data_IF_322506670345
#
_entry.id   IF_322506670345
#
_cell.length_a   1.000
_cell.length_b   1.000
_cell.length_c   1.000
_cell.angle_alpha   90.00
_cell.angle_beta   90.00
_cell.angle_gamma   90.00
#
_symmetry.space_group_name_H-M   'P 1'
#
loop_
_entity.id
_entity.type
_entity.pdbx_description
1 polymer ?
#
# COMPACT_ATOMS: atom_id res chain seq x y z
N UNK A 1 4.62 -43.75 -28.85
CA UNK A 1 4.56 -43.73 -30.33
C UNK A 1 3.42 -42.50 -30.27
N UNK A 2 3.70 -41.64 -31.17
CA UNK A 2 3.18 -40.90 -32.15
C UNK A 2 3.58 -38.93 -31.98
N UNK A 3 4.27 -38.83 -32.62
CA UNK A 3 4.68 -37.25 -33.16
C UNK A 3 3.92 -37.01 -33.62
N UNK A 4 3.34 -35.89 -33.28
CA UNK A 4 2.74 -35.01 -34.64
C UNK A 4 3.77 -33.11 -34.39
N UNK A 5 4.38 -33.58 -35.47
CA UNK A 5 5.17 -31.76 -35.88
C UNK A 5 3.84 -31.40 -36.55
N UNK A 6 3.52 -29.93 -36.57
CA UNK A 6 2.93 -29.30 -37.27
C UNK A 6 4.18 -27.71 -37.43
N UNK A 7 4.14 -27.94 -39.25
CA UNK A 7 5.23 -26.93 -39.97
C UNK A 7 4.85 -25.22 -39.67
N UNK A 8 5.66 -24.86 -39.31
CA UNK A 8 5.34 -23.61 -40.46
C UNK A 8 5.56 -23.19 -41.78
N UNK A 9 5.08 -22.60 -42.30
CA UNK A 9 5.67 -21.82 -43.60
C UNK A 9 4.53 -20.78 -43.93
N UNK A 10 4.85 -19.40 -44.28
CA UNK A 10 4.17 -18.70 -45.00
C UNK A 10 3.10 -17.65 -45.01
N UNK A 11 2.88 -16.36 -45.55
CA UNK A 11 3.74 -15.36 -46.50
C UNK A 11 3.49 -13.59 -45.99
N UNK A 12 4.33 -13.38 -46.33
CA UNK A 12 3.88 -11.73 -46.38
C UNK A 12 3.61 -11.52 -47.72
N UNK A 13 2.54 -10.77 -47.94
CA UNK A 13 3.21 -9.79 -49.18
C UNK A 13 3.50 -8.20 -48.53
N UNK A 14 3.88 -7.57 -49.46
CA UNK A 14 4.13 -6.05 -49.44
C UNK A 14 3.35 -5.02 -50.31
N UNK A 15 3.11 -3.92 -50.11
CA UNK A 15 2.57 -2.73 -50.98
C UNK A 15 2.82 -1.62 -50.55
N UNK A 16 4.09 -0.94 -51.06
CA UNK A 16 4.20 0.35 -51.02
C UNK A 16 2.79 1.45 -51.73
N UNK A 17 2.60 2.50 -51.17
CA UNK A 17 2.03 3.83 -51.74
C UNK A 17 2.86 4.98 -51.21
N UNK A 18 3.69 5.50 -51.96
CA UNK A 18 4.41 7.07 -51.75
C UNK A 18 3.19 7.87 -52.76
N UNK A 19 2.78 9.15 -51.91
CA UNK A 19 1.98 9.91 -52.69
C UNK A 19 2.93 11.03 -52.05
N UNK A 20 3.42 11.65 -53.04
CA UNK A 20 4.12 13.32 -52.92
C UNK A 20 3.21 13.79 -53.42
N UNK A 21 3.06 15.39 -53.56
CA UNK A 21 2.34 16.47 -53.90
C UNK A 21 2.85 17.95 -53.38
N UNK A 22 3.38 18.52 -53.68
CA UNK A 22 4.20 19.78 -54.49
C UNK A 22 3.47 20.72 -54.17
N UNK A 23 4.10 21.75 -53.34
CA UNK A 23 4.03 23.69 -54.45
C UNK A 23 3.00 24.25 -54.74
N UNK A 24 2.71 25.27 -54.40
CA UNK A 24 3.02 26.64 -55.38
C UNK A 24 2.24 27.83 -54.03
N UNK A 25 2.72 28.78 -53.61
CA UNK A 25 3.61 29.83 -54.33
C UNK A 25 3.18 30.84 -53.78
N UNK A 26 3.42 31.72 -52.98
CA UNK A 26 4.00 33.20 -53.02
C UNK A 26 3.00 34.51 -53.36
N UNK A 27 3.04 35.37 -52.23
CA UNK A 27 2.78 36.79 -53.17
C UNK A 27 3.82 37.22 -51.61
N UNK A 28 5.20 38.05 -52.21
CA UNK A 28 5.80 39.43 -51.45
C UNK A 28 4.71 40.51 -51.69
N UNK A 29 5.02 41.59 -50.56
CA UNK A 29 4.36 42.97 -50.71
C UNK A 29 5.43 43.57 -49.51
N UNK A 30 6.49 43.99 -50.25
CA UNK A 30 7.16 45.22 -49.11
C UNK A 30 6.12 46.34 -49.30
N UNK A 31 6.87 47.26 -48.19
CA UNK A 31 7.07 48.81 -47.99
C UNK A 31 6.38 49.23 -46.61
N UNK A 32 7.22 50.20 -46.24
CA UNK A 32 8.16 50.80 -45.78
C UNK A 32 8.28 51.86 -44.70
N UNK A 33 9.08 52.24 -44.32
CA UNK A 33 9.58 52.59 -42.74
C UNK A 33 8.94 54.19 -42.40
N UNK A 34 8.05 54.31 -41.24
CA UNK A 34 8.06 55.67 -40.64
C UNK A 34 8.59 56.12 -39.30
N UNK A 35 9.08 56.88 -39.10
CA UNK A 35 9.71 56.78 -37.40
C UNK A 35 9.29 57.52 -36.42
N UNK A 36 9.91 57.32 -35.33
CA UNK A 36 9.81 58.42 -34.06
C UNK A 36 8.81 58.90 -32.81
N UNK A 37 8.33 58.12 -32.06
CA UNK A 37 8.53 59.27 -31.50
C UNK A 37 8.53 58.21 -29.85
N UNK A 38 9.87 58.19 -29.09
CA UNK A 38 10.36 57.73 -27.84
C UNK A 38 9.71 58.70 -26.80
N UNK A 39 8.68 57.89 -25.80
CA UNK A 39 8.04 58.01 -24.88
C UNK A 39 8.33 56.96 -24.08
N UNK A 40 9.20 57.06 -22.69
CA UNK A 40 9.38 56.41 -21.77
C UNK A 40 8.07 55.46 -21.03
N UNK A 41 7.95 54.24 -21.02
CA UNK A 41 6.56 53.41 -20.46
C UNK A 41 7.12 52.77 -19.37
N UNK A 42 6.83 53.48 -18.52
CA UNK A 42 7.11 53.06 -17.47
C UNK A 42 6.74 51.48 -16.99
N UNK A 43 7.21 50.65 -16.74
CA UNK A 43 7.26 49.24 -16.17
C UNK A 43 6.66 49.38 -14.61
N UNK A 44 5.04 49.16 -15.17
CA UNK A 44 4.36 48.35 -14.12
C UNK A 44 4.65 47.63 -13.87
N UNK A 45 5.65 47.11 -12.52
CA UNK A 45 5.58 46.08 -12.61
C UNK A 45 4.40 45.43 -11.58
N UNK A 46 3.13 44.72 -12.44
CA UNK A 46 2.38 44.12 -11.68
C UNK A 46 2.66 42.92 -11.06
N UNK A 47 3.01 43.08 -9.67
CA UNK A 47 3.68 41.90 -8.94
C UNK A 47 2.15 41.40 -9.17
N UNK A 48 1.91 39.96 -9.64
CA UNK A 48 0.83 39.24 -9.92
C UNK A 48 0.76 38.51 -8.18
N UNK A 49 0.31 39.17 -7.55
CA UNK A 49 -0.22 38.39 -6.61
C UNK A 49 -1.28 37.10 -6.91
N UNK A 50 -0.46 36.12 -6.73
CA UNK A 50 -0.72 34.82 -7.36
C UNK A 50 -1.58 34.68 -5.60
N UNK A 51 -2.27 34.95 -5.43
CA UNK A 51 -3.90 34.42 -4.08
C UNK A 51 -3.40 32.90 -4.28
N UNK A 52 -3.27 32.06 -3.32
CA UNK A 52 -2.73 30.98 -3.14
C UNK A 52 -5.25 30.65 -3.05
N UNK A 53 -4.96 30.24 -4.60
CA UNK A 53 -6.58 29.95 -4.32
C UNK A 53 -6.96 28.74 -2.84
N UNK A 54 -7.54 28.83 -2.05
CA UNK A 54 -7.94 27.75 -1.21
C UNK A 54 -8.99 26.66 -2.47
N UNK A 55 -8.31 25.74 -2.53
CA UNK A 55 -8.82 24.79 -3.41
C UNK A 55 -9.86 24.03 -2.37
N UNK A 56 -10.95 23.67 -2.44
CA UNK A 56 -12.10 22.77 -1.66
C UNK A 56 -11.77 21.38 -1.85
N UNK A 57 -11.66 20.28 -0.55
CA UNK A 57 -11.28 19.07 -1.26
C UNK A 57 -13.07 18.50 -1.48
N UNK A 58 -13.22 18.56 -2.46
CA UNK A 58 -14.76 18.18 -2.82
C UNK A 58 -15.03 16.42 -3.18
N UNK A 59 -13.94 15.77 -3.17
CA UNK A 59 -13.98 14.45 -3.80
C UNK A 59 -12.15 13.41 -3.36
N UNK A 60 -13.05 12.48 -2.46
CA UNK A 60 -11.86 11.67 -2.04
C UNK A 60 -12.54 10.09 -2.26
N UNK A 61 -11.06 8.84 -3.75
CA UNK A 61 -11.61 8.13 -3.37
C UNK A 61 -10.24 7.54 -2.83
N UNK A 62 -10.39 5.83 -2.33
CA UNK A 62 -10.25 5.45 -1.62
C UNK A 62 -9.96 3.72 -2.38
N UNK A 63 -9.01 3.23 -2.93
CA UNK A 63 -8.41 1.80 -3.20
C UNK A 63 -8.39 1.04 -2.26
N UNK A 64 -8.17 0.02 -1.95
CA UNK A 64 -7.59 -0.61 -0.84
C UNK A 64 -7.55 -2.52 -1.11
N UNK A 65 -6.86 -3.27 -0.75
CA UNK A 65 -6.46 -4.71 -0.82
C UNK A 65 -7.84 -5.59 -0.55
N UNK A 66 -8.37 -5.66 0.09
CA UNK A 66 -9.55 -6.70 0.47
C UNK A 66 -10.65 -5.79 1.96
N UNK A 67 -12.24 -5.67 1.85
CA UNK A 67 -12.70 -4.93 2.87
C UNK A 67 -13.47 -6.04 3.58
N UNK A 68 -12.91 -7.65 3.20
CA UNK A 68 -13.17 -8.65 4.03
C UNK A 68 -12.32 -8.57 5.42
N UNK A 69 -11.08 -7.62 5.27
CA UNK A 69 -10.25 -7.20 6.26
C UNK A 69 -10.60 -5.95 7.15
N UNK A 70 -10.95 -5.64 8.39
CA UNK A 70 -11.56 -4.76 9.01
C UNK A 70 -10.37 -3.79 8.83
N UNK A 71 -9.13 -4.23 8.83
CA UNK A 71 -8.16 -2.76 8.76
C UNK A 71 -8.59 -2.28 7.42
N UNK A 72 -9.02 -2.42 6.43
CA UNK A 72 -9.45 -1.82 5.04
C UNK A 72 -10.34 -0.76 5.44
N UNK A 73 -11.69 -1.71 6.35
CA UNK A 73 -12.68 -0.87 6.90
C UNK A 73 -12.62 0.04 7.36
N UNK A 74 -11.67 0.32 7.98
CA UNK A 74 -10.98 1.53 9.04
C UNK A 74 -10.20 2.67 8.62
N UNK A 75 -9.60 2.06 7.59
CA UNK A 75 -8.87 3.14 6.43
C UNK A 75 -9.97 3.79 5.38
N UNK A 76 -11.19 3.11 5.00
CA UNK A 76 -11.96 3.89 4.17
C UNK A 76 -12.83 4.76 5.32
N UNK A 77 -13.01 4.14 6.30
CA UNK A 77 -13.83 5.06 7.56
C UNK A 77 -12.77 6.16 7.93
N UNK A 78 -11.65 6.09 7.79
CA UNK A 78 -10.46 7.08 8.45
C UNK A 78 -10.73 8.36 7.51
N UNK A 79 -10.63 7.95 6.20
CA UNK A 79 -10.22 8.98 5.20
C UNK A 79 -12.18 9.29 4.85
N UNK A 80 -13.55 8.94 5.20
CA UNK A 80 -14.51 9.65 4.97
C UNK A 80 -14.30 10.73 6.45
N UNK A 81 -14.01 9.69 7.53
CA UNK A 81 -14.16 11.07 8.76
C UNK A 81 -13.82 12.83 8.88
N UNK A 82 -12.35 11.89 7.93
CA UNK A 82 -11.30 13.33 7.79
C UNK A 82 -12.07 14.27 6.17
N UNK A 83 -12.14 13.23 5.58
CA UNK A 83 -12.30 14.18 3.80
C UNK A 83 -13.27 15.08 4.61
N UNK A 84 -14.91 14.73 5.27
CA UNK A 84 -15.80 15.33 5.66
C UNK A 84 -15.62 16.87 6.59
N UNK A 85 -14.51 16.28 7.44
CA UNK A 85 -14.33 17.18 8.73
C UNK A 85 -13.99 18.49 7.62
N UNK A 86 -12.74 18.27 6.91
CA UNK A 86 -12.41 19.73 5.58
C UNK A 86 -12.49 20.03 4.51
N UNK A 87 -13.51 19.18 4.00
CA UNK A 87 -14.03 19.44 3.00
C UNK A 87 -15.77 19.92 2.99
N UNK A 88 -15.82 19.34 4.15
CA UNK A 88 -17.81 19.53 4.49
C UNK A 88 -18.53 18.54 4.42
N UNK A 89 -19.88 18.35 4.56
CA UNK A 89 -20.82 16.83 4.70
C UNK A 89 -20.81 16.89 3.23
N UNK A 90 -21.35 17.84 2.65
CA UNK A 90 -21.06 17.56 0.86
C UNK A 90 -19.97 16.99 0.23
N UNK A 91 -18.70 16.98 0.71
CA UNK A 91 -17.78 16.03 0.42
C UNK A 91 -17.75 14.31 -0.22
N UNK A 92 -18.11 14.48 -1.26
CA UNK A 92 -17.94 13.27 -1.91
C UNK A 92 -16.44 11.67 -1.68
N UNK A 93 -17.28 10.99 -0.63
CA UNK A 93 -15.99 9.49 -0.17
C UNK A 93 -16.28 8.48 -1.29
N UNK A 94 -15.32 7.77 -2.40
CA UNK A 94 -15.81 6.40 -2.61
C UNK A 94 -14.94 5.36 -1.82
N UNK A 95 -15.30 4.68 -1.88
CA UNK A 95 -14.35 3.66 -1.05
C UNK A 95 -14.51 2.28 -2.05
N UNK A 96 -13.36 1.70 -2.33
CA UNK A 96 -13.42 0.28 -3.22
C UNK A 96 -12.33 -0.58 -2.94
N UNK A 97 -12.68 -2.05 -2.84
CA UNK A 97 -11.54 -2.96 -3.25
C UNK A 97 -11.18 -3.36 -4.41
N UNK A 98 -10.16 -3.62 -3.88
CA UNK A 98 -9.46 -4.02 -5.29
C UNK A 98 -9.12 -5.46 -5.10
N UNK A 99 -9.62 -6.74 -4.38
CA UNK A 99 -9.60 -8.13 -3.86
C UNK A 99 -7.81 -8.34 -3.90
N UNK A 100 -6.79 -7.13 -4.59
CA UNK A 100 -5.27 -7.24 -4.14
C UNK A 100 -5.15 -8.28 -5.50
N UNK A 101 -6.62 -7.62 -6.92
CA UNK A 101 -6.29 -7.72 -8.54
C UNK A 101 -5.61 -6.28 -8.52
N UNK A 102 -4.72 -6.35 -9.38
CA UNK A 102 -4.03 -5.34 -9.96
C UNK A 102 -4.94 -4.50 -11.02
N UNK A 103 -5.19 -5.68 -12.31
CA UNK A 103 -6.31 -5.10 -13.46
C UNK A 103 -7.22 -4.21 -12.76
N UNK A 104 -8.11 -5.25 -11.80
CA UNK A 104 -9.33 -4.06 -11.05
C UNK A 104 -8.77 -2.85 -10.55
N UNK A 105 -7.66 -2.96 -9.90
CA UNK A 105 -7.11 -1.45 -9.33
C UNK A 105 -6.80 -0.84 -10.53
N UNK A 106 -6.49 -0.87 -11.25
CA UNK A 106 -6.39 -0.32 -12.45
C UNK A 106 -7.42 0.91 -13.35
N UNK A 107 -8.60 -0.42 -13.38
CA UNK A 107 -9.78 0.48 -13.92
C UNK A 107 -10.41 1.36 -12.95
N UNK A 108 -10.11 1.04 -11.65
CA UNK A 108 -10.67 1.75 -10.35
C UNK A 108 -9.71 3.21 -10.37
N UNK A 109 -8.64 2.96 -10.34
CA UNK A 109 -7.75 4.76 -10.66
C UNK A 109 -8.75 5.45 -11.90
N UNK A 110 -8.42 4.63 -13.39
CA UNK A 110 -9.03 5.27 -14.30
C UNK A 110 -10.32 5.68 -14.10
N UNK A 111 -11.51 4.60 -13.81
CA UNK A 111 -12.50 5.65 -13.25
C UNK A 111 -12.82 6.89 -11.86
N UNK A 112 -11.96 6.81 -11.18
CA UNK A 112 -11.37 7.55 -10.25
C UNK A 112 -11.19 9.02 -11.15
N UNK A 113 -9.96 8.84 -12.44
CA UNK A 113 -9.55 9.99 -13.60
C UNK A 113 -11.14 10.81 -14.12
N UNK A 114 -11.65 9.76 -14.01
CA UNK A 114 -12.99 10.12 -15.44
C UNK A 114 -13.78 10.74 -14.70
N UNK A 115 -13.67 10.54 -13.33
CA UNK A 115 -14.67 11.65 -12.48
C UNK A 115 -14.32 12.84 -11.71
N UNK A 116 -13.12 13.14 -12.29
CA UNK A 116 -12.18 14.19 -11.69
C UNK A 116 -12.08 14.24 -10.20
N UNK A 117 -11.58 13.07 -9.49
CA UNK A 117 -10.95 12.87 -7.87
C UNK A 117 -10.01 13.77 -7.75
N UNK A 118 -10.40 14.56 -6.94
CA UNK A 118 -9.08 15.57 -6.34
C UNK A 118 -8.36 14.73 -5.68
N UNK A 119 -8.76 13.84 -4.68
CA UNK A 119 -7.15 13.29 -3.83
C UNK A 119 -7.88 11.58 -3.66
N UNK A 120 -6.65 10.69 -4.50
CA UNK A 120 -6.82 9.30 -4.19
C UNK A 120 -6.02 9.05 -3.11
N UNK A 121 -6.41 7.77 -2.33
CA UNK A 121 -5.99 7.45 -1.40
C UNK A 121 -5.51 5.64 -1.93
N UNK A 122 -4.37 5.46 -2.28
CA UNK A 122 -3.99 3.95 -2.98
C UNK A 122 -3.68 3.32 -1.67
N UNK A 123 -4.29 1.96 -2.15
CA UNK A 123 -3.51 1.03 -0.95
C UNK A 123 -2.88 0.07 -2.20
N UNK A 124 -1.85 -0.06 -2.57
CA UNK A 124 -1.29 -0.59 -4.08
C UNK A 124 -1.89 -2.09 -3.80
N UNK A 125 -2.17 -2.70 -5.03
CA UNK A 125 -2.51 -4.34 -4.85
C UNK A 125 -1.17 -4.83 -5.33
N UNK A 126 -0.28 -4.18 -6.01
CA UNK A 126 1.14 -4.47 -6.57
C UNK A 126 1.50 -3.24 -6.77
N UNK A 127 3.12 -2.67 -5.91
CA UNK A 127 3.36 -1.42 -5.10
C UNK A 127 4.56 -1.07 -6.59
N UNK A 128 4.89 -1.92 -7.39
CA UNK A 128 5.63 -1.61 -8.79
C UNK A 128 4.72 -1.69 -9.93
N UNK A 129 3.43 -2.53 -10.05
CA UNK A 129 2.77 -3.07 -11.12
C UNK A 129 1.92 -1.94 -11.06
N UNK A 130 1.74 -1.08 -10.48
CA UNK A 130 0.54 0.60 -10.38
C UNK A 130 0.78 1.30 -10.86
N UNK A 131 2.24 1.36 -10.64
CA UNK A 131 2.90 2.57 -11.62
C UNK A 131 2.13 3.35 -12.45
N UNK A 132 2.05 2.74 -14.05
CA UNK A 132 1.26 3.50 -15.22
C UNK A 132 0.12 4.15 -14.96
N UNK A 133 -1.01 3.42 -13.89
CA UNK A 133 -2.09 4.27 -13.61
C UNK A 133 -2.06 5.13 -12.32
N UNK A 134 -1.00 4.97 -11.63
CA UNK A 134 -0.57 6.46 -10.50
C UNK A 134 -0.24 7.95 -11.85
N UNK A 135 0.82 7.47 -12.03
CA UNK A 135 1.28 8.25 -13.52
C UNK A 135 0.25 9.09 -14.24
N UNK A 136 -0.77 8.08 -14.75
CA UNK A 136 -2.38 8.56 -15.59
C UNK A 136 -2.90 9.38 -14.42
N UNK A 137 -3.11 9.07 -13.36
CA UNK A 137 -4.19 9.70 -12.07
C UNK A 137 -3.30 11.07 -11.88
N UNK A 138 -2.03 11.10 -11.43
CA UNK A 138 -1.42 12.28 -11.69
C UNK A 138 -1.51 13.58 -13.15
N UNK A 139 -1.00 12.92 -14.28
CA UNK A 139 -1.31 13.73 -15.46
C UNK A 139 -2.52 14.59 -15.69
N UNK A 140 -3.32 13.86 -14.71
CA UNK A 140 -5.09 14.09 -14.74
C UNK A 140 -5.06 15.26 -13.93
N UNK A 141 -4.00 15.44 -12.75
CA UNK A 141 -4.66 16.60 -11.54
C UNK A 141 -4.89 15.84 -10.13
N UNK A 142 -5.40 14.55 -10.27
CA UNK A 142 -5.28 14.21 -9.13
C UNK A 142 -4.25 14.23 -8.03
N UNK A 143 -4.71 14.32 -6.90
CA UNK A 143 -3.10 14.29 -5.92
C UNK A 143 -3.29 12.52 -5.60
N UNK A 144 -2.09 11.69 -5.56
CA UNK A 144 -2.09 10.35 -5.48
C UNK A 144 -1.42 10.37 -3.84
N UNK A 145 -2.15 9.54 -3.04
CA UNK A 145 -1.34 9.28 -1.47
C UNK A 145 -1.23 7.94 -1.57
N UNK A 146 0.12 7.17 -1.47
CA UNK A 146 -0.16 5.68 -0.99
C UNK A 146 0.19 5.52 0.32
N UNK A 147 -1.06 4.45 0.75
CA UNK A 147 -1.35 4.35 2.35
C UNK A 147 -0.68 2.83 3.07
N UNK A 148 -0.49 2.58 3.82
CA UNK A 148 0.00 0.93 4.55
C UNK A 148 0.98 0.35 3.57
N UNK A 149 1.55 0.63 2.02
CA UNK A 149 2.32 0.06 1.24
C UNK A 149 2.81 0.83 0.56
N UNK A 150 3.61 1.28 -0.05
CA UNK A 150 4.38 2.09 -0.96
C UNK A 150 3.95 1.89 -2.09
N UNK A 151 3.83 2.93 -3.30
CA UNK A 151 3.61 2.68 -4.88
C UNK A 151 4.30 3.23 -5.81
N UNK A 152 4.99 2.26 -6.88
CA UNK A 152 5.65 3.75 -8.12
C UNK A 152 4.57 5.03 -8.60
N UNK A 153 5.08 5.59 -9.71
CA UNK A 153 4.57 5.91 -10.63
C UNK A 153 4.76 7.66 -9.84
N UNK A 154 5.41 8.09 -8.61
CA UNK A 154 6.11 9.01 -8.01
C UNK A 154 4.53 9.73 -7.26
N UNK A 155 4.12 8.98 -6.66
CA UNK A 155 2.96 9.48 -5.51
C UNK A 155 3.39 10.42 -4.75
N UNK A 156 2.16 11.67 -4.36
CA UNK A 156 2.62 12.67 -3.79
C UNK A 156 3.13 12.75 -2.41
N UNK A 157 2.85 11.55 -1.80
CA UNK A 157 3.02 10.97 -0.30
C UNK A 157 3.06 9.66 -0.44
N UNK A 158 4.06 8.82 0.91
CA UNK A 158 3.51 7.57 1.13
C UNK A 158 3.09 7.95 2.84
N UNK A 159 2.05 7.33 3.30
CA UNK A 159 1.96 7.06 4.85
C UNK A 159 1.86 5.47 5.08
N UNK A 160 2.49 5.35 5.59
CA UNK A 160 2.58 3.51 5.98
C UNK A 160 3.62 3.37 7.58
N UNK A 161 2.97 2.70 8.18
CA UNK A 161 3.47 1.51 9.32
C UNK A 161 4.64 1.90 9.30
N UNK A 162 5.83 2.06 10.33
CA UNK A 162 7.44 1.61 10.13
C UNK A 162 7.53 -0.15 10.11
N UNK A 163 7.45 -0.20 8.72
CA UNK A 163 7.00 -2.38 8.57
C UNK A 163 8.38 -2.56 9.09
N UNK A 164 9.46 -2.31 8.62
CA UNK A 164 10.52 -3.20 9.45
C UNK A 164 10.55 -3.15 10.82
N UNK A 165 10.19 -2.03 11.70
CA UNK A 165 10.02 -1.54 12.66
C UNK A 165 8.77 -3.24 13.38
N UNK A 166 7.70 -3.28 13.09
CA UNK A 166 7.06 -4.38 13.27
C UNK A 166 7.35 -5.55 12.95
N UNK A 167 8.27 -6.08 11.27
CA UNK A 167 8.80 -7.26 11.73
C UNK A 167 10.11 -7.57 12.95
N UNK A 168 10.98 -6.37 13.32
CA UNK A 168 12.12 -5.78 14.37
C UNK A 168 11.10 -6.26 15.70
N UNK A 169 10.07 -5.56 16.28
CA UNK A 169 9.85 -6.04 17.01
C UNK A 169 9.17 -6.97 17.47
N UNK A 170 8.45 -7.32 16.73
CA UNK A 170 7.81 -9.19 16.70
C UNK A 170 8.72 -10.12 16.33
N UNK A 171 10.01 -10.62 16.10
CA UNK A 171 11.06 -11.23 16.07
C UNK A 171 11.97 -10.83 16.64
N UNK A 172 12.32 -9.83 17.76
CA UNK A 172 12.89 -9.26 18.83
C UNK A 172 12.14 -10.38 20.02
N UNK A 173 10.54 -9.95 20.05
CA UNK A 173 9.97 -11.32 21.27
C UNK A 173 9.98 -12.17 21.28
N UNK A 174 10.20 -12.66 19.69
CA UNK A 174 10.27 -14.42 19.38
C UNK A 174 11.67 -14.82 20.03
N UNK A 175 12.62 -14.06 19.49
CA UNK A 175 13.76 -14.56 19.67
C UNK A 175 14.36 -14.07 21.15
N UNK A 176 13.64 -13.29 21.98
CA UNK A 176 13.58 -13.10 23.53
C UNK A 176 13.42 -14.32 24.36
N UNK A 177 11.59 -14.86 23.46
CA UNK A 177 10.97 -15.71 24.41
C UNK A 177 11.40 -17.39 23.67
N UNK A 178 12.25 -17.50 22.85
CA UNK A 178 12.94 -18.68 22.37
C UNK A 178 14.07 -18.54 23.31
N UNK A 179 15.00 -17.45 23.93
CA UNK A 179 16.24 -17.36 24.29
C UNK A 179 17.03 -17.70 23.65
N UNK A 180 16.73 -17.44 21.97
CA UNK A 180 18.10 -17.52 20.93
C UNK A 180 17.97 -18.42 20.38
N UNK A 181 17.09 -19.99 20.89
CA UNK A 181 17.25 -20.95 20.04
C UNK A 181 16.10 -21.19 19.67
N UNK A 182 15.53 -22.04 18.67
CA UNK A 182 14.77 -22.50 18.26
C UNK A 182 14.18 -22.59 16.30
N UNK A 183 13.14 -23.51 16.20
CA UNK A 183 12.72 -23.39 15.01
C UNK A 183 11.91 -22.51 14.73
N UNK A 184 11.84 -21.67 13.81
CA UNK A 184 10.86 -20.98 13.53
C UNK A 184 10.23 -21.03 12.24
N UNK A 185 9.09 -20.54 11.47
CA UNK A 185 8.43 -20.39 10.34
C UNK A 185 7.64 -19.01 10.38
N UNK A 186 7.95 -18.40 8.96
CA UNK A 186 7.50 -17.08 8.71
C UNK A 186 6.12 -17.38 7.97
N UNK A 187 4.87 -17.36 8.00
CA UNK A 187 3.45 -17.44 7.60
C UNK A 187 3.50 -15.93 6.45
N UNK A 188 4.44 -16.04 5.14
CA UNK A 188 4.45 -15.14 4.78
C UNK A 188 3.09 -14.64 3.95
N UNK A 189 3.13 -12.92 3.16
CA UNK A 189 2.01 -12.81 2.55
C UNK A 189 2.07 -12.62 0.94
N UNK A 190 1.49 -10.87 0.56
CA UNK A 190 1.70 -11.01 -1.08
C UNK A 190 2.70 -9.73 -1.13
N UNK A 191 3.22 -9.65 -2.66
CA UNK A 191 4.59 -9.62 -2.34
C UNK A 191 4.37 -7.98 -2.39
N UNK A 192 3.64 -7.35 -2.00
CA UNK A 192 3.98 -5.75 -1.64
C UNK A 192 4.82 -5.45 -0.83
N UNK A 193 5.24 -4.14 -0.67
CA UNK A 193 6.21 -3.26 -0.10
C UNK A 193 6.34 -3.65 1.72
N UNK A 194 5.27 -3.36 2.02
CA UNK A 194 4.82 -3.36 3.38
C UNK A 194 5.33 -4.83 4.33
N UNK A 195 4.74 -5.95 3.02
CA UNK A 195 4.97 -7.59 3.55
C UNK A 195 6.35 -7.95 3.54
N UNK A 196 6.81 -7.30 2.44
CA UNK A 196 8.84 -7.46 2.72
C UNK A 196 9.93 -6.62 3.16
N UNK A 197 9.12 -5.75 3.66
CA UNK A 197 9.88 -4.72 5.19
C UNK A 197 9.73 -5.40 5.86
N UNK A 198 8.72 -6.02 6.60
CA UNK A 198 8.42 -6.96 8.19
C UNK A 198 9.43 -8.42 7.66
N UNK A 199 9.37 -8.76 6.74
CA UNK A 199 9.84 -9.94 6.67
C UNK A 199 11.43 -9.97 7.23
N UNK A 200 11.78 -8.71 6.03
CA UNK A 200 13.38 -8.12 6.30
C UNK A 200 13.62 -7.86 7.82
N UNK A 201 12.86 -7.11 8.20
CA UNK A 201 12.68 -6.21 9.57
C UNK A 201 13.06 -7.64 10.91
N UNK A 202 12.23 -8.86 10.19
CA UNK A 202 12.47 -10.05 11.26
C UNK A 202 13.53 -10.41 10.83
N UNK A 203 14.10 -10.54 9.76
CA UNK A 203 15.66 -11.52 9.23
C UNK A 203 16.37 -10.61 9.61
N UNK A 204 16.52 -9.52 9.87
CA UNK A 204 17.38 -8.34 10.73
C UNK A 204 17.93 -8.61 11.61
N UNK A 205 16.89 -9.07 12.89
CA UNK A 205 16.95 -9.28 14.09
C UNK A 205 17.00 -10.60 14.21
N UNK A 206 16.73 -12.03 13.76
CA UNK A 206 16.84 -13.19 13.96
C UNK A 206 18.30 -13.49 13.37
N UNK A 207 18.91 -12.70 12.34
CA UNK A 207 20.46 -13.26 12.19
C UNK A 207 21.14 -13.16 13.53
N UNK A 208 21.14 -12.17 14.17
CA UNK A 208 21.60 -12.17 15.70
C UNK A 208 21.95 -13.04 16.43
N UNK A 209 20.75 -14.16 16.02
CA UNK A 209 20.93 -14.93 16.83
C UNK A 209 20.99 -16.93 15.93
N UNK A 210 22.16 -17.10 16.09
CA UNK A 210 22.48 -18.48 15.19
C UNK A 210 21.77 -19.78 15.48
N UNK A 211 20.94 -19.38 16.93
CA UNK A 211 20.45 -20.56 16.96
C UNK A 211 18.95 -20.69 17.26
N UNK A 212 18.51 -20.01 16.48
CA UNK A 212 17.13 -19.95 15.59
C UNK A 212 17.42 -19.89 14.30
N UNK A 213 16.26 -21.13 13.50
CA UNK A 213 16.17 -21.63 12.41
C UNK A 213 14.73 -21.29 12.16
N UNK A 214 15.16 -20.02 11.09
CA UNK A 214 14.22 -19.98 9.71
C UNK A 214 13.62 -21.34 8.50
N UNK A 215 12.40 -21.88 8.88
CA UNK A 215 12.43 -23.54 8.32
C UNK A 215 11.51 -23.08 7.09
N UNK A 216 10.86 -22.06 7.03
CA UNK A 216 10.05 -21.88 6.02
C UNK A 216 9.47 -20.24 6.02
N UNK A 217 9.52 -19.42 4.73
CA UNK A 217 9.49 -18.20 5.14
C UNK A 217 8.85 -17.69 3.39
N UNK A 218 8.60 -18.78 2.74
CA UNK A 218 8.14 -18.01 1.22
C UNK A 218 6.37 -18.26 0.70
N UNK A 219 6.34 -18.84 1.93
CA UNK A 219 4.68 -19.39 1.68
C UNK A 219 3.76 -18.40 1.49
N UNK A 220 2.69 -17.97 0.22
CA UNK A 220 2.19 -17.17 0.66
C UNK A 220 0.32 -17.47 1.31
N UNK A 221 0.21 -16.56 2.31
CA UNK A 221 -0.84 -16.84 2.76
C UNK A 221 -2.19 -15.54 2.34
N UNK A 222 -1.48 -14.90 1.58
CA UNK A 222 -2.44 -13.73 0.91
C UNK A 222 -2.84 -12.64 1.68
N UNK A 223 -2.26 -12.68 2.82
CA UNK A 223 -3.00 -11.47 4.07
C UNK A 223 -4.00 -12.18 4.87
N UNK A 224 -4.59 -13.33 4.35
CA UNK A 224 -6.13 -13.75 4.56
C UNK A 224 -5.88 -14.89 5.91
N UNK A 225 -6.99 -15.02 6.45
CA UNK A 225 -7.42 -15.86 7.76
C UNK A 225 -7.28 -17.11 7.07
N UNK A 226 -7.82 -17.42 6.32
CA UNK A 226 -8.04 -19.00 5.10
C UNK A 226 -6.76 -19.15 4.69
N UNK A 227 -5.88 -17.83 3.97
CA UNK A 227 -4.64 -18.33 3.46
C UNK A 227 -3.60 -18.83 4.54
N UNK A 228 -3.53 -17.90 6.09
CA UNK A 228 -2.82 -18.41 7.04
C UNK A 228 -3.28 -20.22 7.38
N UNK A 229 -4.49 -20.25 7.25
CA UNK A 229 -5.12 -21.66 7.84
C UNK A 229 -4.45 -22.65 6.80
N UNK A 230 -4.33 -22.12 5.26
CA UNK A 230 -4.05 -22.96 4.36
C UNK A 230 -2.48 -23.33 4.35
N UNK A 231 -1.51 -22.15 4.85
CA UNK A 231 -0.30 -22.21 4.96
C UNK A 231 0.21 -22.93 5.85
N UNK A 232 -0.21 -22.70 7.13
CA UNK A 232 0.21 -23.33 8.57
C UNK A 232 -0.07 -24.89 8.35
N UNK A 233 -1.42 -24.75 8.07
CA UNK A 233 -1.53 -26.58 8.07
C UNK A 233 -0.52 -27.30 7.05
N UNK A 234 0.02 -26.79 6.22
CA UNK A 234 1.27 -27.27 4.98
C UNK A 234 2.15 -27.20 5.70
N UNK A 235 2.62 -26.14 6.58
CA UNK A 235 3.72 -25.94 7.46
C UNK A 235 4.02 -26.82 8.48
N UNK A 236 2.63 -27.19 9.02
CA UNK A 236 2.76 -28.21 10.07
C UNK A 236 2.60 -29.84 10.04
N UNK A 237 2.46 -30.25 8.59
CA UNK A 237 2.66 -31.15 7.95
C UNK A 237 4.36 -31.41 7.74
N UNK A 238 4.70 -29.98 7.44
CA UNK A 238 6.04 -30.19 6.72
C UNK A 238 7.03 -30.31 8.22
N UNK A 239 6.93 -29.36 8.53
CA UNK A 239 7.81 -29.54 10.42
C UNK A 239 7.38 -30.31 11.24
N UNK A 240 7.49 -31.65 12.04
CA UNK A 240 7.48 -32.00 12.89
C UNK A 240 7.86 -31.68 14.30
N UNK A 241 8.88 -30.13 14.53
CA UNK A 241 8.59 -29.28 15.30
C UNK A 241 8.65 -27.95 15.09
N UNK A 242 8.24 -27.01 15.28
CA UNK A 242 7.84 -25.62 15.61
C UNK A 242 8.30 -25.11 16.58
N UNK A 243 9.09 -24.53 17.16
CA UNK A 243 9.06 -23.53 18.36
C UNK A 243 8.22 -22.08 18.58
N UNK A 244 8.30 -21.26 17.29
CA UNK A 244 7.72 -20.22 16.88
C UNK A 244 6.89 -19.75 15.98
N UNK A 245 6.06 -19.02 15.02
CA UNK A 245 5.13 -18.61 14.21
C UNK A 245 5.54 -16.79 14.01
N UNK A 246 5.73 -16.42 13.22
CA UNK A 246 5.95 -14.76 12.89
C UNK A 246 4.75 -15.29 11.71
N UNK A 247 3.72 -14.32 11.85
CA UNK A 247 2.57 -14.13 10.88
C UNK A 247 2.83 -12.89 10.13
N UNK A 248 2.80 -12.38 9.33
CA UNK A 248 2.96 -10.98 8.68
C UNK A 248 1.91 -10.28 8.68
N UNK A 249 0.82 -10.45 9.57
CA UNK A 249 -0.56 -9.81 9.99
C UNK A 249 -0.77 -10.72 10.69
N UNK A 250 -1.88 -10.05 11.37
CA UNK A 250 -3.27 -11.09 12.19
C UNK A 250 -4.30 -11.84 11.80
N UNK A 251 -4.68 -11.69 10.69
CA UNK A 251 -5.82 -12.37 9.91
C UNK A 251 -5.27 -13.57 9.87
N UNK A 252 -3.77 -13.75 8.95
CA UNK A 252 -2.41 -14.95 8.85
C UNK A 252 -2.34 -15.98 10.62
N UNK A 253 -2.37 -15.00 11.26
CA UNK A 253 -1.95 -15.64 12.94
C UNK A 253 -3.19 -16.18 13.65
N UNK A 254 -4.54 -15.47 13.09
CA UNK A 254 -5.66 -16.04 13.57
C UNK A 254 -5.34 -17.67 12.90
N UNK A 255 -5.35 -17.55 11.69
CA UNK A 255 -5.98 -18.47 10.45
C UNK A 255 -5.01 -19.73 10.89
N UNK A 256 -3.49 -19.42 11.10
CA UNK A 256 -2.33 -20.14 11.69
C UNK A 256 -3.03 -20.87 13.19
N UNK A 257 -3.77 -19.95 14.13
CA UNK A 257 -4.20 -20.62 15.42
C UNK A 257 -5.18 -21.83 15.01
N UNK A 258 -5.97 -21.49 14.18
CA UNK A 258 -6.59 -22.63 13.78
C UNK A 258 -6.45 -23.33 13.05
N UNK A 259 -5.27 -23.54 12.45
CA UNK A 259 -4.64 -24.88 11.92
C UNK A 259 -4.03 -25.79 13.06
N UNK A 260 -3.08 -25.18 13.60
CA UNK A 260 -2.86 -25.40 14.78
C UNK A 260 -3.82 -26.29 15.91
N UNK A 261 -4.83 -25.94 16.30
CA UNK A 261 -5.54 -26.23 17.01
C UNK A 261 -6.44 -27.74 16.06
N UNK A 262 -6.23 -27.43 15.15
CA UNK A 262 -7.26 -28.85 14.04
C UNK A 262 -6.21 -30.00 13.79
N UNK A 263 -4.69 -29.65 13.77
CA UNK A 263 -3.74 -30.51 14.06
C UNK A 263 -4.10 -30.96 15.42
N UNK A 264 -4.06 -30.55 16.59
CA UNK A 264 -3.56 -30.39 18.09
C UNK A 264 -2.28 -30.27 18.11
N UNK A 265 -1.78 -29.32 17.62
CA UNK A 265 0.03 -28.48 18.02
C UNK A 265 -0.08 -27.52 18.77
N UNK A 266 0.12 -27.93 19.98
CA UNK A 266 0.30 -26.48 20.70
C UNK A 266 1.55 -26.12 21.37
N UNK A 267 2.57 -26.55 20.65
CA UNK A 267 4.08 -26.64 21.78
C UNK A 267 4.50 -25.36 21.29
N UNK A 268 4.09 -24.42 20.16
CA UNK A 268 4.37 -22.83 19.51
C UNK A 268 3.68 -21.99 20.28
N UNK A 269 4.46 -20.69 19.96
CA UNK A 269 3.39 -19.47 19.90
C UNK A 269 3.76 -18.95 18.81
N UNK A 270 2.51 -17.92 18.17
CA UNK A 270 2.07 -17.07 17.48
C UNK A 270 2.08 -15.44 17.53
N UNK A 271 3.35 -14.74 16.70
CA UNK A 271 3.13 -13.32 17.33
C UNK A 271 2.86 -12.87 15.64
N UNK A 272 1.76 -11.88 15.34
CA UNK A 272 1.22 -11.20 14.49
C UNK A 272 1.91 -9.76 14.56
N UNK A 273 1.23 -8.69 13.26
CA UNK A 273 1.01 -7.51 13.14
C UNK A 273 -0.38 -7.19 13.23
N UNK A 274 -0.84 -6.06 13.04
CA UNK A 274 -1.27 -5.08 13.15
C UNK A 274 -2.27 -4.57 14.17
N UNK A 275 -2.61 -5.27 15.78
CA UNK A 275 -3.31 -4.94 16.77
C UNK A 275 -4.68 -5.20 16.33
N UNK A 276 -5.04 -6.00 15.53
CA UNK A 276 -6.70 -6.24 15.01
C UNK A 276 -7.47 -7.05 16.17
N UNK A 277 -8.58 -6.64 15.92
CA UNK A 277 -9.33 -6.91 17.29
C UNK A 277 -9.53 -8.39 17.65
N UNK A 278 -9.56 -9.02 16.53
CA UNK A 278 -9.68 -10.57 17.07
C UNK A 278 -8.45 -10.88 17.18
N UNK A 279 -7.07 -10.66 17.01
CA UNK A 279 -5.61 -10.71 17.63
C UNK A 279 -5.87 -10.55 19.01
N UNK A 280 -6.19 -9.64 19.33
CA UNK A 280 -6.10 -8.95 20.87
C UNK A 280 -6.82 -9.81 21.79
N UNK A 281 -8.10 -9.95 21.27
CA UNK A 281 -8.93 -10.88 21.89
C UNK A 281 -8.43 -12.45 22.21
N UNK A 282 -7.83 -12.93 21.12
CA UNK A 282 -7.06 -14.36 21.24
C UNK A 282 -5.68 -14.13 22.72
N UNK A 283 -4.92 -12.67 22.27
CA UNK A 283 -3.53 -12.41 23.18
C UNK A 283 -4.67 -12.43 24.45
N UNK A 284 -5.56 -11.73 24.87
CA UNK A 284 -6.19 -12.05 26.65
C UNK A 284 -6.42 -13.17 26.35
N UNK A 285 -6.78 -13.75 25.60
CA UNK A 285 -7.13 -15.31 26.24
C UNK A 285 -5.90 -16.15 26.57
N UNK A 286 -5.28 -16.98 27.97
CA UNK A 286 -4.14 -17.54 28.04
C UNK A 286 -4.52 -18.34 27.20
N UNK A 287 -5.18 -19.40 26.84
CA UNK A 287 -5.45 -20.84 26.03
C UNK A 287 -4.97 -20.16 24.58
N UNK A 288 -4.91 -18.93 23.87
CA UNK A 288 -4.48 -19.17 22.59
C UNK A 288 -3.04 -18.89 22.18
N UNK A 289 -2.56 -19.60 21.32
CA UNK A 289 -1.23 -19.69 20.56
C UNK A 289 -0.77 -17.92 20.24
N UNK A 290 -2.07 -17.30 19.73
CA UNK A 290 -1.13 -16.32 19.46
C UNK A 290 -1.21 -14.86 20.42
N UNK A 291 0.40 -14.87 21.00
CA UNK A 291 0.80 -13.74 22.22
C UNK A 291 1.29 -12.53 22.16
N UNK A 292 1.21 -12.12 20.93
CA UNK A 292 1.45 -10.52 20.36
C UNK A 292 1.16 -10.37 19.22
N UNK A 293 1.52 -9.00 18.76
CA UNK A 293 0.88 -8.10 17.66
C UNK A 293 1.66 -7.28 17.33
N UNK A 294 2.13 -6.58 16.23
CA UNK A 294 2.67 -5.17 16.69
C UNK A 294 1.69 -4.36 15.81
N UNK A 295 1.40 -4.12 16.93
CA UNK A 295 -0.36 -2.74 16.37
C UNK A 295 0.41 -1.46 15.23
N UNK A 296 -0.81 -1.44 14.53
CA UNK A 296 -0.65 -0.49 13.46
C UNK A 296 -1.67 0.55 13.63
N UNK A 297 -1.73 1.57 13.28
CA UNK A 297 -3.33 2.50 13.53
C UNK A 297 -3.81 2.85 12.13
N UNK A 298 -4.73 2.05 11.35
CA UNK A 298 -5.13 2.17 10.29
C UNK A 298 -6.40 3.35 9.82
N UNK A 299 -6.91 3.79 10.91
CA UNK A 299 -7.45 4.92 10.92
C UNK A 299 -7.10 6.29 10.67
N UNK A 300 -5.95 6.71 11.54
CA UNK A 300 -5.37 7.38 12.04
C UNK A 300 -3.96 7.94 10.54
N UNK A 301 -3.77 6.18 9.95
CA UNK A 301 -2.81 6.67 8.40
C UNK A 301 -3.65 7.36 7.41
N UNK A 302 -5.59 6.57 7.27
CA UNK A 302 -5.62 7.05 6.23
C UNK A 302 -6.25 8.89 6.76
N UNK A 303 -6.50 9.36 8.21
CA UNK A 303 -6.61 10.48 8.13
C UNK A 303 -5.56 11.55 8.28
N UNK A 304 -4.22 11.09 8.22
CA UNK A 304 -2.97 11.62 8.02
C UNK A 304 -2.58 12.02 6.58
N UNK A 305 -3.48 10.62 5.67
CA UNK A 305 -3.14 10.83 3.95
C UNK A 305 -4.41 12.12 3.36
N UNK A 306 -5.43 12.23 4.15
CA UNK A 306 -6.56 13.19 3.81
C UNK A 306 -5.75 14.26 3.92
N UNK A 307 -5.31 14.38 5.25
CA UNK A 307 -4.97 15.73 5.47
C UNK A 307 -3.60 16.45 4.47
N UNK A 308 -2.32 15.69 4.33
CA UNK A 308 -1.84 15.67 3.48
C UNK A 308 -2.11 15.96 2.35
N UNK A 309 -2.83 15.53 1.65
CA UNK A 309 -3.46 15.31 0.19
C UNK A 309 -4.30 16.74 0.38
N UNK A 310 -4.81 17.35 1.08
CA UNK A 310 -5.33 18.47 1.44
C UNK A 310 -4.46 19.47 1.36
N UNK A 311 -3.27 19.43 2.16
CA UNK A 311 -1.87 20.48 1.72
C UNK A 311 -1.44 20.70 1.13
N UNK A 312 -1.30 19.37 0.08
CA UNK A 312 -0.88 19.24 -1.69
C UNK A 312 -2.13 19.98 -2.43
N UNK A 313 -3.19 19.61 -2.46
CA UNK A 313 -4.17 20.61 -3.00
C UNK A 313 -4.03 22.27 -3.07
N UNK A 314 -3.37 22.71 -1.71
CA UNK A 314 -4.00 23.98 -1.46
C UNK A 314 -2.42 24.61 -1.23
N UNK A 315 -1.15 23.88 -2.51
CA UNK A 315 -0.43 23.88 -2.25
C UNK A 315 0.95 24.07 -1.47
N UNK A 316 0.97 22.85 -0.58
CA UNK A 316 1.73 22.93 0.84
C UNK A 316 2.07 21.55 0.83
N UNK A 317 3.79 21.28 0.16
CA UNK A 317 3.99 19.73 0.22
C UNK A 317 4.65 19.51 1.27
N UNK A 318 4.77 18.18 1.76
CA UNK A 318 5.26 17.69 3.17
C UNK A 318 7.06 18.04 2.84
N UNK A 319 8.02 18.52 3.61
CA UNK A 319 9.29 18.58 3.43
C UNK A 319 9.67 17.07 3.33
N UNK A 320 9.54 16.02 3.94
CA UNK A 320 9.34 14.29 3.54
C UNK A 320 8.06 13.95 3.15
N UNK A 321 8.01 13.19 2.11
CA UNK A 321 7.03 12.70 1.19
C UNK A 321 7.02 11.41 1.66
N UNK A 322 8.02 10.57 2.45
CA UNK A 322 7.75 9.30 3.28
C UNK A 322 7.37 9.42 4.23
N UNK A 323 6.35 9.53 5.19
CA UNK A 323 6.06 10.01 6.54
C UNK A 323 5.26 8.23 7.12
N UNK A 324 6.36 7.84 7.95
CA UNK A 324 6.93 6.24 8.66
C UNK A 324 5.46 6.55 10.17
N UNK A 325 4.73 6.12 10.44
CA UNK A 325 3.62 6.13 12.01
C UNK A 325 4.57 4.55 12.22
N UNK A 326 5.64 4.98 13.76
CA UNK A 326 5.83 3.85 14.53
C UNK A 326 4.54 2.83 14.71
N UNK A 327 5.01 1.69 15.21
CA UNK A 327 4.63 0.66 15.55
C UNK A 327 4.75 0.39 17.40
N UNK A 328 3.86 -0.33 17.70
CA UNK A 328 3.48 -0.65 19.33
C UNK A 328 3.48 -2.23 19.14
N UNK A 329 4.71 -3.05 20.21
CA UNK A 329 3.86 -4.34 20.30
C UNK A 329 2.95 -4.58 21.51
N UNK A 330 1.86 -5.18 21.15
CA UNK A 330 1.11 -5.54 21.91
C UNK A 330 1.21 -7.08 22.68
N UNK A 331 1.56 -7.22 24.31
CA UNK A 331 1.37 -8.46 24.15
C UNK A 331 0.24 -8.67 25.75
N UNK A 332 0.63 -9.94 26.50
CA UNK A 332 -0.53 -10.54 27.14
C UNK A 332 -0.09 -9.63 28.48
N UNK A 333 0.97 -8.71 28.88
CA UNK A 333 1.25 -8.27 29.41
C UNK A 333 0.36 -6.75 29.54
N UNK A 334 0.64 -6.16 28.36
CA UNK A 334 -0.32 -4.76 28.02
C UNK A 334 -1.48 -4.74 26.89
N UNK A 335 -2.42 -5.87 26.30
CA UNK A 335 -3.11 -5.96 25.87
C UNK A 335 -4.36 -5.04 26.61
N UNK A 336 -4.58 -5.47 27.79
CA UNK A 336 -5.39 -4.56 28.66
C UNK A 336 -5.81 -3.42 28.44
N UNK A 337 -4.40 -2.83 28.09
CA UNK A 337 -4.03 -0.89 28.19
C UNK A 337 -4.58 -0.63 27.10
N UNK A 338 -4.27 -1.26 25.93
CA UNK A 338 -4.36 -1.02 24.41
C UNK A 338 -5.96 -1.38 24.06
N UNK A 339 -6.05 0.13 23.40
CA UNK A 339 -7.49 0.66 23.06
C UNK A 339 -8.03 -0.13 21.63
N UNK A 340 -7.55 -0.43 21.15
CA UNK A 340 -7.59 -1.01 20.05
C UNK A 340 -7.61 0.06 18.55
N UNK A 341 -7.98 -0.18 17.68
CA UNK A 341 -8.03 0.49 16.40
C UNK A 341 -9.28 1.87 16.66
N UNK A 342 -9.11 2.88 17.01
CA UNK A 342 -9.94 3.48 17.36
C UNK A 342 -10.36 5.40 16.28
#
# INVERSE_FOLDING_TARGET
MIKKKINLQNAIPNGIAIALFSLVGGVLAACSPNPSNNEPIAQTNTAQNTSASNSKLDSVAVTVGDLSNPFFVLMGRGAELEAKKIGGPDTRVTVVSSGYDLNQQFNQLENFVASQTDLIILNAADSKGIEPAVEKAKAAGSIVIAVDTAAGGGVDATITSNNVQAGQVSCQYIADRLKGQGNIVIVNGPPVISVIERVQGCEEVLSKYPGIKILSKDQNAEGSRDGGLRVMSDLLTAFPKIDAVFAINDPSAVGAELAARQAKRDEFFIVGVDGAPEATQAIADPNSLVVATAAQDPLGMTRRAVQVGNDILNGKRPENPNILIPVKLITRENVGQYKGWQ
#
